data_IF_718719150793
#
_entry.id   IF_718719150793
#
_cell.length_a   1.000
_cell.length_b   1.000
_cell.length_c   1.000
_cell.angle_alpha   90.00
_cell.angle_beta   90.00
_cell.angle_gamma   90.00
#
_symmetry.space_group_name_H-M   'P 1'
#
loop_
_entity.id
_entity.type
_entity.pdbx_description
1 polymer ?
#
# COMPACT_ATOMS: atom_id res chain seq x y z
N UNK A 1 -20.24 12.17 -17.88
CA UNK A 1 -19.03 12.39 -17.49
C UNK A 1 -18.17 10.87 -17.91
N UNK A 2 -18.61 9.58 -17.62
CA UNK A 2 -18.32 8.43 -17.90
C UNK A 2 -17.85 7.93 -19.18
N UNK A 3 -19.04 8.39 -20.17
CA UNK A 3 -19.35 8.19 -21.78
C UNK A 3 -17.86 9.28 -22.67
N UNK A 4 -18.70 10.61 -22.18
CA UNK A 4 -17.94 11.71 -22.86
C UNK A 4 -16.35 12.02 -22.76
N UNK A 5 -15.88 12.01 -21.44
CA UNK A 5 -14.68 12.55 -20.89
C UNK A 5 -13.49 10.69 -21.14
N UNK A 6 -14.33 10.13 -20.10
CA UNK A 6 -13.26 8.71 -20.49
C UNK A 6 -13.39 7.88 -21.38
N UNK A 7 -14.52 7.86 -22.17
CA UNK A 7 -14.94 7.27 -22.99
C UNK A 7 -14.87 5.25 -22.85
N UNK A 8 -15.28 5.29 -21.20
CA UNK A 8 -14.99 4.47 -20.83
C UNK A 8 -15.75 3.15 -21.74
N UNK A 9 -15.20 1.91 -22.10
CA UNK A 9 -16.29 1.12 -22.67
C UNK A 9 -17.37 0.20 -21.88
N UNK A 10 -17.76 -1.07 -22.64
CA UNK A 10 -18.57 -1.95 -21.77
C UNK A 10 -18.14 -2.93 -20.87
N UNK A 11 -16.44 -2.69 -21.19
CA UNK A 11 -15.70 -4.34 -20.40
C UNK A 11 -13.99 -4.24 -21.22
N UNK A 12 -13.35 -5.09 -20.35
CA UNK A 12 -12.05 -5.22 -21.09
C UNK A 12 -12.13 -6.35 -22.23
N UNK A 13 -13.18 -6.93 -22.60
CA UNK A 13 -13.54 -7.40 -24.16
C UNK A 13 -13.60 -6.50 -25.65
N UNK A 14 -14.15 -4.99 -24.91
CA UNK A 14 -14.31 -4.18 -25.69
C UNK A 14 -13.73 -3.13 -25.09
N UNK A 15 -12.28 -3.01 -25.80
CA UNK A 15 -11.58 -2.14 -25.53
C UNK A 15 -11.93 -0.31 -25.69
N UNK A 16 -13.18 -0.46 -26.76
CA UNK A 16 -12.82 0.53 -27.42
C UNK A 16 -12.24 1.65 -28.31
N UNK A 17 -12.40 2.55 -28.79
CA UNK A 17 -11.56 3.81 -29.68
C UNK A 17 -10.54 4.42 -28.63
N UNK A 18 -9.30 4.39 -28.67
CA UNK A 18 -8.29 5.27 -28.67
C UNK A 18 -8.75 6.76 -27.70
N UNK A 19 -8.43 7.06 -26.38
CA UNK A 19 -9.08 8.76 -26.49
C UNK A 19 -8.06 9.48 -26.92
N UNK A 20 -7.90 10.36 -28.14
CA UNK A 20 -6.49 11.19 -28.25
C UNK A 20 -5.95 11.87 -26.41
N UNK A 21 -6.91 12.52 -26.03
CA UNK A 21 -6.66 13.34 -24.90
C UNK A 21 -6.24 13.01 -23.64
N UNK A 22 -6.74 11.20 -23.55
CA UNK A 22 -6.21 10.63 -22.19
C UNK A 22 -4.50 10.40 -23.25
N UNK A 23 -4.63 9.95 -24.43
CA UNK A 23 -3.05 9.17 -24.68
C UNK A 23 -2.20 10.62 -23.82
N UNK A 24 -2.40 11.90 -24.51
CA UNK A 24 -1.47 12.84 -24.37
C UNK A 24 -1.00 13.55 -22.88
N UNK A 25 -2.22 13.16 -22.03
CA UNK A 25 -2.59 13.43 -20.57
C UNK A 25 -1.72 12.40 -20.32
N UNK A 26 -1.77 11.13 -20.24
CA UNK A 26 -0.93 10.28 -19.77
C UNK A 26 0.56 10.54 -20.62
N UNK A 27 1.09 10.64 -21.73
CA UNK A 27 2.41 11.03 -21.92
C UNK A 27 2.94 12.27 -21.54
N UNK A 28 2.12 13.02 -21.29
CA UNK A 28 2.55 14.10 -20.36
C UNK A 28 3.35 13.89 -19.06
N UNK A 29 2.07 13.41 -18.01
CA UNK A 29 2.10 12.76 -16.51
C UNK A 29 3.87 11.84 -16.78
N UNK A 30 3.71 11.12 -17.96
CA UNK A 30 5.25 10.17 -17.94
C UNK A 30 6.54 10.98 -17.78
N UNK A 31 6.43 12.07 -19.04
CA UNK A 31 7.55 13.53 -18.96
C UNK A 31 7.85 13.99 -17.77
N UNK A 32 7.29 14.72 -17.16
CA UNK A 32 6.86 15.64 -15.71
C UNK A 32 7.26 14.32 -14.88
N UNK A 33 7.05 13.10 -14.46
CA UNK A 33 7.80 11.69 -13.59
C UNK A 33 9.41 11.61 -14.05
N UNK A 34 9.88 11.61 -15.63
CA UNK A 34 10.88 11.38 -16.26
C UNK A 34 11.74 12.89 -15.49
N UNK A 35 11.21 13.62 -15.99
CA UNK A 35 11.90 14.82 -15.43
C UNK A 35 12.23 14.96 -13.67
N UNK A 36 11.09 14.85 -13.57
CA UNK A 36 11.52 14.67 -11.79
C UNK A 36 12.51 13.34 -11.31
N UNK A 37 12.94 12.44 -11.77
CA UNK A 37 13.48 11.41 -11.66
C UNK A 37 15.30 11.37 -12.32
N UNK A 38 14.90 12.19 -13.45
CA UNK A 38 16.26 11.97 -14.43
C UNK A 38 17.81 11.94 -13.52
N UNK A 39 17.51 13.09 -12.68
CA UNK A 39 18.39 13.49 -12.04
C UNK A 39 19.24 12.77 -10.25
N UNK A 40 18.45 11.63 -10.35
CA UNK A 40 18.31 10.81 -9.17
C UNK A 40 17.54 11.22 -8.62
N UNK A 41 17.87 10.82 -6.96
CA UNK A 41 17.51 10.95 -5.42
C UNK A 41 17.44 12.27 -5.13
N UNK A 42 18.65 12.74 -5.38
CA UNK A 42 18.14 14.44 -4.95
C UNK A 42 17.83 15.50 -5.50
N UNK A 43 17.32 15.15 -7.11
CA UNK A 43 16.49 16.50 -7.30
C UNK A 43 14.57 14.82 -6.84
N UNK A 44 14.35 14.38 -6.95
CA UNK A 44 13.33 13.67 -6.25
C UNK A 44 13.01 13.90 -4.79
N UNK A 45 13.92 14.02 -3.89
CA UNK A 45 13.97 14.94 -2.87
C UNK A 45 13.60 16.14 -2.77
N UNK A 46 13.47 17.10 -3.59
CA UNK A 46 13.68 18.60 -3.83
C UNK A 46 11.85 18.67 -4.08
N UNK A 47 11.79 18.26 -5.16
CA UNK A 47 10.51 17.41 -5.76
C UNK A 47 9.63 17.39 -4.51
N UNK A 48 9.65 15.84 -3.80
CA UNK A 48 9.23 15.58 -3.45
C UNK A 48 8.27 16.75 -2.08
N UNK A 49 9.30 17.46 -1.27
CA UNK A 49 8.68 18.79 -0.53
C UNK A 49 7.67 19.59 -1.09
N UNK A 50 7.45 19.81 -2.42
CA UNK A 50 6.27 20.42 -3.08
C UNK A 50 5.39 19.40 -3.23
N UNK A 51 5.23 17.96 -3.70
CA UNK A 51 4.44 17.02 -4.09
C UNK A 51 4.00 16.64 -3.00
N UNK A 52 4.61 16.21 -1.69
CA UNK A 52 4.04 15.95 -0.54
C UNK A 52 3.65 16.86 0.38
N UNK A 53 3.85 18.23 0.15
CA UNK A 53 3.17 19.19 0.99
C UNK A 53 1.90 19.91 0.77
N UNK A 54 1.71 20.18 -0.34
CA UNK A 54 0.68 20.73 -1.97
C UNK A 54 -0.34 20.09 -1.27
N UNK A 55 -0.73 19.03 -1.51
CA UNK A 55 -1.70 18.16 -1.15
C UNK A 55 -2.66 18.46 0.13
N UNK A 56 -1.62 18.67 1.02
CA UNK A 56 -2.35 19.21 2.34
C UNK A 56 -2.71 20.67 2.34
N UNK A 57 -2.05 21.62 1.74
CA UNK A 57 -3.15 22.86 1.90
C UNK A 57 -3.74 22.78 0.77
N UNK A 58 -4.31 21.92 -0.35
CA UNK A 58 -5.15 22.02 -0.88
C UNK A 58 -6.42 21.16 -0.19
N UNK A 59 -6.13 20.26 0.03
CA UNK A 59 -6.95 19.46 1.09
C UNK A 59 -7.75 20.16 2.11
N UNK A 60 -6.63 21.53 3.49
CA UNK A 60 -7.28 22.13 4.27
C UNK A 60 -8.01 22.62 3.53
N UNK A 61 -7.84 23.71 1.71
CA UNK A 61 -8.75 24.77 1.39
C UNK A 61 -9.88 24.17 1.35
N UNK A 62 -10.24 22.55 0.42
CA UNK A 62 -11.46 22.10 -0.02
C UNK A 62 -12.13 21.90 1.24
N UNK A 63 -11.45 21.23 2.74
CA UNK A 63 -12.06 20.88 3.96
C UNK A 63 -12.82 22.04 4.63
N UNK A 64 -12.01 23.45 4.24
CA UNK A 64 -12.47 24.92 5.05
C UNK A 64 -13.91 24.93 3.97
N UNK A 65 -13.79 24.79 2.71
CA UNK A 65 -15.41 25.29 1.97
C UNK A 65 -15.87 24.41 2.19
N UNK A 66 -15.91 23.02 2.11
CA UNK A 66 -17.19 21.68 2.32
C UNK A 66 -17.66 21.93 3.37
N UNK A 67 -17.56 22.41 4.77
CA UNK A 67 -17.80 22.25 5.64
C UNK A 67 -18.70 23.46 5.79
N UNK A 68 -18.12 24.27 5.08
CA UNK A 68 -19.18 25.82 5.07
C UNK A 68 -20.33 25.28 4.26
N UNK A 69 -20.80 23.97 3.67
CA UNK A 69 -22.24 23.84 2.69
C UNK A 69 -22.94 23.31 3.56
N UNK A 70 -24.12 23.59 3.49
CA UNK A 70 -25.31 22.91 3.71
C UNK A 70 -25.28 21.35 3.85
N UNK A 71 -25.75 20.77 4.42
CA UNK A 71 -25.61 18.83 4.83
C UNK A 71 -24.23 18.51 4.86
N UNK A 72 -23.38 19.62 4.59
CA UNK A 72 -22.13 19.16 5.25
C UNK A 72 -21.39 18.17 6.69
N UNK A 73 -22.39 18.71 7.44
CA UNK A 73 -22.32 17.89 8.77
C UNK A 73 -22.56 16.41 9.03
N UNK A 74 -23.86 16.62 8.58
CA UNK A 74 -24.77 15.05 8.28
C UNK A 74 -23.34 14.04 7.51
N UNK A 75 -22.99 14.28 6.84
CA UNK A 75 -21.64 13.80 6.16
C UNK A 75 -20.70 13.51 7.11
N UNK A 76 -20.52 14.59 7.93
CA UNK A 76 -18.90 14.13 8.57
C UNK A 76 -19.62 13.35 9.77
N UNK A 77 -20.98 13.59 10.07
CA UNK A 77 -21.45 12.40 11.13
C UNK A 77 -21.61 11.13 11.01
N UNK A 78 -22.64 11.17 9.63
CA UNK A 78 -21.54 9.58 8.98
C UNK A 78 -20.76 8.68 8.64
N UNK A 79 -19.48 9.70 8.44
CA UNK A 79 -18.02 9.45 8.32
C UNK A 79 -17.86 8.75 9.43
N UNK A 80 -18.32 9.61 11.55
CA UNK A 80 -17.47 9.40 12.15
C UNK A 80 -18.47 8.37 12.94
N UNK A 81 -19.94 7.85 13.01
CA UNK A 81 -20.76 7.37 13.66
C UNK A 81 -20.07 5.81 13.66
N UNK A 82 -19.51 5.17 14.40
CA UNK A 82 -19.16 3.80 14.01
C UNK A 82 -20.33 3.01 14.44
N UNK A 83 -20.70 1.75 13.72
CA UNK A 83 -21.28 0.71 13.65
C UNK A 83 -20.65 -0.10 14.42
N UNK A 84 -20.53 -0.81 15.63
CA UNK A 84 -19.50 -1.54 16.10
C UNK A 84 -20.40 -2.76 16.47
N UNK A 85 -21.44 -3.19 16.00
CA UNK A 85 -22.05 -4.77 15.25
C UNK A 85 -20.73 -5.14 13.96
N UNK A 86 -20.86 -4.29 13.22
CA UNK A 86 -19.80 -4.93 12.47
C UNK A 86 -18.28 -5.57 12.76
N UNK A 87 -18.09 -5.34 13.92
CA UNK A 87 -17.12 -5.79 14.54
C UNK A 87 -16.89 -6.89 14.66
N UNK A 88 -18.06 -7.97 14.16
CA UNK A 88 -18.04 -9.00 14.71
C UNK A 88 -18.04 -10.04 13.50
N UNK A 89 -18.16 -9.10 12.44
CA UNK A 89 -17.84 -10.05 11.35
C UNK A 89 -16.20 -9.82 11.21
N UNK A 90 -15.56 -10.93 11.07
CA UNK A 90 -14.18 -10.89 10.21
C UNK A 90 -13.98 -10.87 8.90
N UNK A 91 -14.95 -10.37 8.24
CA UNK A 91 -14.32 -9.80 7.01
C UNK A 91 -14.11 -8.45 7.19
N UNK A 92 -14.64 -7.37 7.99
CA UNK A 92 -14.04 -6.14 8.41
C UNK A 92 -12.78 -5.99 8.96
N UNK A 93 -12.42 -6.93 10.00
CA UNK A 93 -10.90 -6.87 10.07
C UNK A 93 -9.94 -7.32 8.94
N UNK A 94 -10.60 -8.10 7.81
CA UNK A 94 -9.49 -8.30 6.79
C UNK A 94 -9.21 -7.26 6.02
N UNK A 95 -10.76 -6.90 5.57
CA UNK A 95 -10.26 -5.77 4.85
C UNK A 95 -9.70 -4.59 5.47
N UNK A 96 -9.80 -4.28 6.59
CA UNK A 96 -9.21 -3.14 7.64
C UNK A 96 -7.62 -3.43 7.42
N UNK A 97 -7.32 -4.88 7.28
CA UNK A 97 -5.82 -5.24 7.39
C UNK A 97 -5.30 -4.97 6.17
N UNK A 98 -5.97 -5.59 4.88
CA UNK A 98 -5.50 -4.92 3.48
C UNK A 98 -5.36 -3.66 3.43
N UNK A 99 -6.50 -2.74 3.94
CA UNK A 99 -6.34 -1.31 3.35
C UNK A 99 -5.00 -0.44 4.47
N UNK A 100 -4.75 -1.03 5.95
CA UNK A 100 -3.05 -0.95 6.15
C UNK A 100 -1.74 -1.28 5.34
N UNK A 101 -1.91 -2.71 5.00
CA UNK A 101 -0.75 -3.01 4.02
C UNK A 101 -1.15 -2.15 2.62
N UNK A 102 -1.93 -1.72 1.99
CA UNK A 102 -1.92 -0.96 0.77
C UNK A 102 -1.77 0.26 0.83
N UNK A 103 -1.94 1.26 2.44
CA UNK A 103 -1.67 2.79 2.72
C UNK A 103 -0.33 2.75 3.02
N UNK A 104 0.17 1.81 3.78
CA UNK A 104 2.08 1.85 3.82
C UNK A 104 1.91 1.35 2.94
N UNK A 105 2.01 0.77 1.81
CA UNK A 105 2.94 -0.04 1.00
C UNK A 105 4.08 -0.97 1.45
N UNK A 106 4.08 -1.65 2.26
CA UNK A 106 4.41 -3.02 2.83
C UNK A 106 4.79 -3.70 1.51
N UNK A 107 6.23 -4.18 1.55
CA UNK A 107 6.55 -5.47 0.41
C UNK A 107 6.62 -4.86 -0.86
N UNK A 108 6.01 -3.87 -1.25
CA UNK A 108 6.36 -3.49 -2.39
C UNK A 108 7.75 -2.55 -2.82
N UNK A 109 8.32 -2.75 -1.68
CA UNK A 109 10.10 -2.35 -1.76
C UNK A 109 10.53 -1.16 -1.73
N UNK A 110 9.27 -0.02 -2.13
CA UNK A 110 9.55 1.22 -1.81
C UNK A 110 10.06 1.75 -1.17
N UNK A 111 9.52 1.43 0.46
CA UNK A 111 10.11 1.51 1.79
C UNK A 111 11.30 0.98 2.23
N UNK A 112 11.87 0.01 1.18
CA UNK A 112 13.52 -0.81 1.73
C UNK A 112 14.20 -0.13 0.54
N UNK A 113 13.83 0.33 -0.50
CA UNK A 113 14.60 1.22 -1.29
C UNK A 113 15.02 2.37 -0.42
N UNK A 114 13.94 3.20 0.00
CA UNK A 114 14.04 4.59 0.50
C UNK A 114 14.95 4.45 1.86
N UNK A 115 14.76 3.58 2.88
CA UNK A 115 15.54 3.16 3.96
C UNK A 115 16.82 3.15 3.42
N UNK A 116 17.22 2.10 2.37
CA UNK A 116 18.50 2.21 1.79
C UNK A 116 19.48 3.39 1.63
N UNK A 117 18.76 4.41 1.42
CA UNK A 117 19.21 5.58 1.35
C UNK A 117 19.85 6.28 2.89
N UNK A 118 19.23 6.07 3.49
CA UNK A 118 19.28 6.32 5.29
C UNK A 118 20.37 6.38 5.56
N UNK A 119 20.92 7.27 6.81
CA UNK A 119 22.29 7.24 7.30
C UNK A 119 22.34 5.99 8.14
N UNK A 120 23.26 5.28 8.21
CA UNK A 120 23.36 4.10 9.17
C UNK A 120 23.04 4.03 10.82
N UNK A 121 22.63 5.49 11.26
CA UNK A 121 22.26 5.79 12.87
C UNK A 121 20.79 6.54 12.07
N UNK A 122 20.25 5.77 12.02
CA UNK A 122 18.58 6.79 11.46
C UNK A 122 17.58 5.84 12.20
N UNK A 123 16.72 6.01 12.89
CA UNK A 123 16.40 5.69 14.30
C UNK A 123 14.78 4.76 13.14
N UNK A 124 15.56 3.45 13.45
CA UNK A 124 14.23 2.59 12.34
C UNK A 124 13.39 2.43 13.69
N UNK A 125 12.56 2.25 14.45
CA UNK A 125 11.73 2.64 15.31
C UNK A 125 10.82 3.78 15.07
N UNK A 126 11.37 4.94 15.15
CA UNK A 126 10.39 6.40 15.27
C UNK A 126 10.20 6.13 13.52
N UNK A 127 11.08 6.51 13.03
CA UNK A 127 10.49 6.96 11.85
C UNK A 127 9.49 6.26 10.66
N UNK A 128 9.35 4.58 10.90
CA UNK A 128 8.52 3.78 10.42
C UNK A 128 6.65 4.45 11.42
N UNK A 129 6.86 4.34 12.43
CA UNK A 129 5.76 5.12 13.32
C UNK A 129 5.54 6.48 12.35
N UNK A 130 6.61 7.61 12.65
CA UNK A 130 5.78 8.46 12.01
C UNK A 130 4.98 8.92 11.03
N UNK A 131 6.01 8.03 9.86
CA UNK A 131 5.59 7.79 8.47
C UNK A 131 3.68 7.01 8.61
N UNK A 132 3.72 5.86 9.06
CA UNK A 132 2.71 5.07 9.38
C UNK A 132 1.58 6.16 9.74
N UNK A 133 1.74 6.67 11.18
CA UNK A 133 0.56 7.66 11.62
C UNK A 133 0.64 8.98 10.58
N UNK A 134 1.58 9.99 10.42
CA UNK A 134 1.57 10.63 9.33
C UNK A 134 -0.19 10.07 8.08
N UNK A 135 0.29 8.93 7.47
CA UNK A 135 -0.38 8.20 6.27
C UNK A 135 -1.84 8.36 6.50
N UNK A 136 -1.84 7.36 7.77
CA UNK A 136 -3.16 7.05 8.61
C UNK A 136 -4.08 8.67 8.91
N UNK A 137 -3.14 9.70 9.09
CA UNK A 137 -4.18 10.64 9.32
C UNK A 137 -4.40 11.36 8.43
N UNK A 138 -3.54 11.25 7.56
CA UNK A 138 -3.74 11.90 6.03
C UNK A 138 -5.19 11.40 5.26
N UNK A 139 -5.31 10.19 5.69
CA UNK A 139 -6.76 9.17 5.05
C UNK A 139 -7.63 9.74 5.93
N UNK A 140 -7.18 9.71 7.12
CA UNK A 140 -8.74 10.45 8.20
C UNK A 140 -8.96 11.63 7.34
N UNK A 141 -8.31 12.51 7.75
CA UNK A 141 -8.16 14.30 7.11
C UNK A 141 -9.05 14.47 5.81
N UNK A 142 -8.61 13.53 4.81
CA UNK A 142 -9.07 13.37 3.08
C UNK A 142 -10.72 12.84 3.53
N UNK A 143 -10.73 12.24 4.78
CA UNK A 143 -12.31 11.00 4.63
C UNK A 143 -12.89 12.58 5.06
N UNK A 144 -12.62 13.49 5.84
CA UNK A 144 -13.82 14.77 6.16
C UNK A 144 -13.79 15.48 5.08
N UNK A 145 -13.02 15.99 4.35
CA UNK A 145 -12.84 16.44 3.13
C UNK A 145 -14.04 16.04 1.66
N UNK A 146 -14.04 14.63 1.52
CA UNK A 146 -15.07 13.02 0.95
C UNK A 146 -15.99 13.81 1.38
N UNK A 147 -16.44 13.45 3.02
CA UNK A 147 -17.60 12.59 3.52
C UNK A 147 -18.54 14.38 3.74
N UNK A 148 -17.62 15.34 3.99
CA UNK A 148 -18.68 16.61 3.77
C UNK A 148 -18.82 17.21 2.77
N UNK A 149 -18.31 16.81 1.53
CA UNK A 149 -18.98 17.04 0.15
C UNK A 149 -19.99 16.05 -0.10
N UNK A 150 -19.94 14.71 0.38
CA UNK A 150 -21.32 13.77 0.06
C UNK A 150 -22.09 14.46 0.59
N UNK A 151 -22.07 14.61 1.76
CA UNK A 151 -23.35 15.31 2.82
C UNK A 151 -24.22 16.47 1.90
N UNK A 152 -23.12 17.18 1.51
CA UNK A 152 -23.57 18.68 1.09
C UNK A 152 -24.50 18.40 -0.57
N UNK A 153 -24.25 16.55 -1.23
CA UNK A 153 -24.60 16.36 -2.34
C UNK A 153 -25.95 15.41 -1.51
N UNK A 154 -25.94 14.71 -0.89
CA UNK A 154 -27.62 14.18 0.13
C UNK A 154 -27.89 15.60 0.27
N UNK A 155 -27.70 16.27 0.77
CA UNK A 155 -28.82 17.48 1.18
C UNK A 155 -29.29 18.31 -0.02
N UNK A 156 -28.65 18.30 -0.86
CA UNK A 156 -28.93 19.15 -2.08
C UNK A 156 -29.91 18.03 -3.50
N UNK A 157 -29.71 16.74 -3.27
CA UNK A 157 -30.48 15.99 -3.85
C UNK A 157 -31.49 15.36 -3.27
N UNK A 158 -32.02 15.79 -2.17
CA UNK A 158 -33.05 14.98 -1.00
C UNK A 158 -32.59 13.76 -0.28
N UNK A 159 -31.64 13.09 -0.46
CA UNK A 159 -31.23 11.97 0.04
C UNK A 159 -30.84 11.75 0.87
N UNK A 160 -30.76 10.24 1.62
CA UNK A 160 -30.14 9.85 2.57
C UNK A 160 -28.48 9.75 1.93
N UNK A 161 -27.15 10.13 2.92
CA UNK A 161 -25.66 9.97 2.73
C UNK A 161 -25.62 8.37 2.01
N UNK A 162 -26.24 7.28 2.75
CA UNK A 162 -25.33 6.19 2.36
C UNK A 162 -26.35 5.60 0.63
N UNK A 163 -27.02 6.60 0.41
CA UNK A 163 -27.50 5.87 -1.02
C UNK A 163 -27.02 7.01 -2.52
N UNK A 164 -26.50 8.02 -1.65
CA UNK A 164 -25.08 9.08 -3.07
C UNK A 164 -23.68 8.42 -2.75
N UNK A 165 -23.40 7.50 -1.91
CA UNK A 165 -22.28 7.04 -2.02
C UNK A 165 -22.22 5.57 -3.02
N UNK A 166 -21.18 6.09 -4.05
CA UNK A 166 -20.79 5.19 -5.37
C UNK A 166 -19.08 4.54 -4.70
N UNK A 167 -19.15 3.44 -4.29
CA UNK A 167 -18.14 2.50 -3.73
C UNK A 167 -16.99 2.74 -5.20
N UNK A 168 -15.70 2.78 -4.37
CA UNK A 168 -14.61 2.37 -5.27
C UNK A 168 -14.45 3.88 -5.87
N UNK A 169 -13.91 4.63 -7.33
CA UNK A 169 -13.13 5.72 -7.79
C UNK A 169 -14.18 6.15 -8.34
N UNK A 170 -15.81 5.99 -8.18
CA UNK A 170 -16.93 6.65 -8.28
C UNK A 170 -16.74 8.08 -7.61
N UNK A 171 -16.36 7.70 -6.15
CA UNK A 171 -16.29 9.06 -5.64
C UNK A 171 -15.69 10.35 -5.84
N UNK A 172 -14.31 9.99 -6.48
CA UNK A 172 -13.68 11.45 -7.21
C UNK A 172 -13.62 11.68 -8.49
N UNK A 173 -14.62 10.80 -9.09
CA UNK A 173 -14.64 11.28 -10.57
C UNK A 173 -16.29 10.93 -10.94
N UNK A 174 -17.15 10.86 -10.29
CA UNK A 174 -18.80 11.13 -10.34
C UNK A 174 -19.00 11.93 -9.31
N UNK A 175 -19.25 11.34 -8.17
CA UNK A 175 -19.88 12.44 -6.89
C UNK A 175 -19.02 13.57 -6.98
N UNK A 176 -17.58 13.32 -6.76
CA UNK A 176 -17.03 15.05 -5.96
C UNK A 176 -16.97 16.15 -7.23
N UNK A 177 -17.05 15.67 -8.32
CA UNK A 177 -17.26 16.90 -9.74
C UNK A 177 -18.54 17.11 -10.08
N UNK A 178 -19.79 16.47 -9.19
CA UNK A 178 -21.16 16.79 -9.47
C UNK A 178 -21.28 18.03 -8.47
N UNK A 179 -20.90 17.15 -7.08
CA UNK A 179 -20.65 18.39 -6.21
C UNK A 179 -20.30 19.99 -6.43
N UNK A 180 -19.06 19.57 -6.85
CA UNK A 180 -18.49 20.90 -7.41
C UNK A 180 -18.61 22.11 -8.29
N UNK A 181 -19.75 20.95 -9.11
CA UNK A 181 -20.05 22.23 -10.39
C UNK A 181 -21.26 23.18 -9.52
N UNK A 182 -22.20 22.75 -8.61
CA UNK A 182 -23.19 23.32 -8.03
C UNK A 182 -22.38 24.52 -6.92
N UNK A 183 -20.97 24.26 -6.98
CA UNK A 183 -20.48 25.16 -6.07
C UNK A 183 -20.10 26.51 -6.58
N UNK A 184 -20.07 27.91 -6.08
CA UNK A 184 -19.56 28.92 -6.84
C UNK A 184 -18.45 29.19 -7.23
N UNK A 185 -18.15 29.58 -8.59
CA UNK A 185 -16.84 29.88 -9.51
C UNK A 185 -16.77 27.85 -9.59
N UNK A 186 -17.40 27.22 -9.97
CA UNK A 186 -16.85 25.69 -10.27
C UNK A 186 -15.62 25.52 -10.91
N UNK A 187 -14.98 26.23 -11.74
CA UNK A 187 -13.70 26.25 -12.34
C UNK A 187 -12.45 25.82 -11.72
N UNK A 188 -12.38 26.79 -10.59
CA UNK A 188 -11.71 27.29 -9.38
C UNK A 188 -11.81 26.05 -8.57
N UNK A 189 -12.47 25.15 -8.36
CA UNK A 189 -12.69 24.12 -7.35
C UNK A 189 -12.73 23.28 -7.97
N UNK A 190 -13.06 22.86 -9.18
CA UNK A 190 -12.41 21.57 -10.16
C UNK A 190 -11.20 21.60 -10.58
N UNK A 191 -10.08 22.96 -10.56
CA UNK A 191 -9.16 23.29 -11.02
C UNK A 191 -7.90 22.53 -9.68
N UNK A 192 -8.90 23.21 -8.27
CA UNK A 192 -7.87 22.74 -7.10
C UNK A 192 -8.05 21.24 -6.63
N UNK A 193 -9.25 20.75 -7.01
CA UNK A 193 -9.37 18.95 -6.46
C UNK A 193 -8.69 18.56 -7.51
N UNK A 194 -8.97 18.74 -8.75
CA UNK A 194 -7.97 17.40 -9.72
C UNK A 194 -6.41 17.75 -9.40
N UNK A 195 -5.86 19.16 -9.43
CA UNK A 195 -4.75 19.91 -8.94
C UNK A 195 -4.10 18.40 -7.83
N UNK A 196 -4.75 18.39 -6.55
CA UNK A 196 -4.92 17.58 -5.61
C UNK A 196 -4.57 16.19 -6.13
N UNK A 197 -5.33 15.28 -6.57
CA UNK A 197 -5.91 13.86 -7.31
C UNK A 197 -4.41 14.03 -8.17
N UNK A 198 -4.21 15.07 -8.83
CA UNK A 198 -2.92 14.84 -9.62
C UNK A 198 -1.60 14.39 -8.84
N UNK A 199 -1.17 15.17 -8.21
CA UNK A 199 -0.51 15.76 -7.03
C UNK A 199 -0.06 13.98 -6.66
N UNK A 200 -1.36 13.76 -5.62
CA UNK A 200 -1.38 12.72 -5.03
C UNK A 200 -1.48 11.13 -5.94
N UNK A 201 -1.89 11.13 -6.99
CA UNK A 201 -1.86 10.28 -8.43
C UNK A 201 -0.43 9.92 -8.67
N UNK A 202 0.50 10.87 -9.40
CA UNK A 202 1.56 11.83 -10.31
C UNK A 202 2.73 10.10 -10.37
N UNK A 203 2.37 9.25 -8.87
CA UNK A 203 3.33 8.33 -9.00
C UNK A 203 2.53 6.56 -9.48
N UNK A 204 0.86 6.71 -9.83
CA UNK A 204 0.19 5.75 -9.84
C UNK A 204 -0.58 5.52 -11.06
N UNK A 205 0.50 5.65 -12.38
CA UNK A 205 -0.54 5.77 -13.78
C UNK A 205 -1.30 4.08 -13.94
N UNK A 206 -2.84 3.97 -15.09
CA UNK A 206 -3.34 2.73 -15.42
C UNK A 206 -4.28 3.11 -15.45
N UNK A 207 -4.98 2.21 -16.75
CA UNK A 207 -6.29 2.46 -17.35
C UNK A 207 -7.14 1.35 -15.80
N UNK A 208 -8.02 1.82 -16.00
CA UNK A 208 -9.60 1.24 -14.67
C UNK A 208 -9.83 -0.13 -14.86
N UNK A 209 -9.71 -0.82 -15.97
CA UNK A 209 -10.04 -1.91 -16.11
C UNK A 209 -8.84 -2.55 -15.30
N UNK A 210 -8.09 -2.40 -15.82
CA UNK A 210 -6.30 -2.88 -16.24
C UNK A 210 -5.77 -2.82 -14.64
N UNK A 211 -5.98 -1.37 -13.79
CA UNK A 211 -5.66 -1.07 -12.65
C UNK A 211 -6.49 -1.82 -11.60
N UNK A 212 -7.66 -1.92 -12.01
CA UNK A 212 -8.57 -2.59 -10.57
C UNK A 212 -8.00 -4.07 -10.72
N UNK A 213 -7.45 -4.59 -12.05
CA UNK A 213 -7.04 -6.02 -11.96
C UNK A 213 -5.72 -6.65 -11.30
N UNK A 214 -5.19 -5.60 -11.44
CA UNK A 214 -3.60 -5.72 -11.35
C UNK A 214 -3.71 -5.58 -9.59
N UNK A 215 -4.05 -4.44 -9.36
CA UNK A 215 -4.53 -3.64 -7.78
C UNK A 215 -4.77 -4.81 -6.59
N UNK A 216 -6.23 -5.82 -7.17
CA UNK A 216 -6.89 -6.85 -6.42
C UNK A 216 -5.28 -7.39 -5.95
N UNK A 217 -5.15 -8.72 -7.46
CA UNK A 217 -4.40 -9.38 -7.27
C UNK A 217 -2.67 -9.26 -6.80
N UNK A 218 -2.05 -8.08 -6.96
CA UNK A 218 -1.30 -7.40 -6.33
C UNK A 218 -0.72 -7.33 -4.97
N UNK A 219 -1.94 -6.22 -4.96
CA UNK A 219 -2.47 -5.82 -3.52
C UNK A 219 -2.55 -6.94 -2.68
N UNK A 220 -3.59 -7.98 -2.64
CA UNK A 220 -3.67 -8.82 -1.76
C UNK A 220 -3.45 -10.33 -1.57
N UNK A 221 -2.99 -10.93 -2.84
CA UNK A 221 -2.96 -12.20 -2.80
C UNK A 221 -0.86 -12.10 -3.20
N UNK A 222 -0.42 -11.36 -3.53
CA UNK A 222 1.21 -11.12 -3.98
C UNK A 222 1.71 -10.70 -2.73
N UNK A 223 1.16 -9.43 -2.19
CA UNK A 223 1.46 -8.74 -1.09
C UNK A 223 1.54 -9.72 0.21
N UNK A 224 0.68 -10.48 0.67
CA UNK A 224 0.36 -11.09 1.41
C UNK A 224 1.44 -12.10 1.78
N UNK A 225 1.30 -13.20 0.63
CA UNK A 225 2.42 -14.01 0.08
C UNK A 225 4.16 -13.01 0.38
N UNK A 226 4.50 -12.43 0.35
CA UNK A 226 5.65 -11.16 0.19
C UNK A 226 5.86 -10.95 1.97
N UNK A 227 5.33 -10.42 2.38
CA UNK A 227 4.88 -10.25 3.85
C UNK A 227 5.48 -11.61 4.57
N UNK A 228 4.54 -12.24 4.50
CA UNK A 228 4.55 -13.58 5.19
C UNK A 228 6.27 -14.07 4.67
N UNK A 229 6.91 -13.64 3.63
CA UNK A 229 8.52 -14.60 3.41
C UNK A 229 9.51 -13.06 3.75
N UNK A 230 9.09 -11.95 3.94
CA UNK A 230 9.83 -11.34 4.34
C UNK A 230 10.23 -11.50 5.87
N UNK A 231 8.94 -11.90 6.47
CA UNK A 231 8.89 -11.83 7.67
C UNK A 231 10.02 -13.16 8.48
N UNK A 232 9.23 -14.57 7.69
CA UNK A 232 10.03 -15.73 7.64
C UNK A 232 11.60 -15.33 7.16
N UNK A 233 11.78 -14.88 6.48
CA UNK A 233 14.01 -14.50 6.21
C UNK A 233 14.48 -13.62 7.19
N UNK A 234 13.50 -12.51 7.98
CA UNK A 234 14.53 -11.85 8.76
C UNK A 234 14.27 -12.93 9.84
N UNK A 235 12.95 -12.99 10.35
CA UNK A 235 12.93 -13.42 11.68
C UNK A 235 13.59 -15.06 12.04
N UNK A 236 13.42 -15.94 10.78
CA UNK A 236 13.88 -17.37 11.34
C UNK A 236 14.83 -17.40 10.39
N UNK A 237 15.51 -16.86 8.98
CA UNK A 237 16.58 -17.23 8.49
C UNK A 237 17.51 -16.54 8.89
N UNK A 238 17.51 -15.28 8.92
CA UNK A 238 18.59 -14.34 9.36
C UNK A 238 18.52 -14.87 10.71
N UNK A 239 17.25 -14.59 11.45
CA UNK A 239 17.19 -14.62 12.86
C UNK A 239 17.38 -13.93 13.94
N UNK A 240 16.22 -13.45 14.34
CA UNK A 240 15.59 -12.35 15.33
C UNK A 240 16.79 -12.02 16.30
N UNK A 241 17.43 -12.65 16.88
CA UNK A 241 18.51 -12.23 17.57
C UNK A 241 20.11 -11.61 16.99
N UNK A 242 20.63 -12.29 15.86
CA UNK A 242 20.91 -11.13 14.94
C UNK A 242 20.49 -9.99 13.79
N UNK A 243 19.65 -9.92 14.03
CA UNK A 243 19.02 -8.80 13.74
C UNK A 243 18.42 -7.40 14.72
N UNK A 244 18.11 -8.14 16.33
CA UNK A 244 18.11 -7.47 16.75
C UNK A 244 19.44 -6.86 17.47
N UNK A 245 20.97 -7.39 17.36
CA UNK A 245 21.86 -7.26 17.54
C UNK A 245 22.12 -5.97 16.25
N UNK A 246 21.67 -5.95 14.98
CA UNK A 246 22.16 -5.33 14.24
C UNK A 246 21.34 -3.74 14.74
N UNK A 247 20.23 -3.64 14.93
CA UNK A 247 19.31 -2.79 15.38
C UNK A 247 20.17 -2.21 16.19
N UNK A 248 20.46 -3.33 17.51
CA UNK A 248 21.48 -2.51 18.74
C UNK A 248 22.73 -1.34 18.08
N UNK A 249 23.32 -2.16 17.21
CA UNK A 249 24.09 -1.49 16.61
C UNK A 249 23.77 0.07 15.40
N UNK A 250 23.01 -0.02 14.86
CA UNK A 250 22.16 1.07 14.68
C UNK A 250 21.73 2.08 15.65
N UNK A 251 21.15 1.91 16.72
CA UNK A 251 20.00 2.67 17.18
C UNK A 251 20.73 2.92 19.00
N UNK A 252 21.61 2.00 19.29
CA UNK A 252 22.24 2.05 20.31
C UNK A 252 21.20 0.93 21.45
N UNK A 253 19.97 0.53 21.28
CA UNK A 253 19.06 -0.16 21.95
C UNK A 253 18.64 -1.49 21.28
N UNK A 254 18.39 -2.49 22.29
CA UNK A 254 17.87 -3.63 21.64
C UNK A 254 16.23 -3.54 21.52
N UNK A 255 15.80 -4.27 20.41
CA UNK A 255 14.10 -4.58 20.19
C UNK A 255 13.96 -4.71 21.46
N UNK A 256 12.55 -4.49 21.98
CA UNK A 256 11.86 -4.53 23.27
C UNK A 256 11.34 -6.28 22.89
N UNK A 257 11.05 -6.92 23.76
CA UNK A 257 10.40 -8.44 23.54
C UNK A 257 9.09 -8.01 22.63
N UNK A 258 8.18 -7.53 23.06
CA UNK A 258 7.05 -6.99 22.62
C UNK A 258 6.95 -6.95 21.21
N UNK A 259 7.89 -6.01 20.75
CA UNK A 259 8.62 -5.85 19.28
C UNK A 259 8.91 -7.36 18.57
N UNK A 260 9.63 -8.05 19.18
CA UNK A 260 10.28 -9.39 18.53
C UNK A 260 8.78 -10.04 18.45
N UNK A 261 7.74 -10.52 18.96
CA UNK A 261 7.17 -11.42 19.12
C UNK A 261 5.58 -10.69 18.10
N UNK A 262 5.64 -9.74 18.65
CA UNK A 262 4.56 -8.94 17.09
C UNK A 262 5.45 -9.30 15.69
N UNK A 263 6.86 -9.14 15.89
CA UNK A 263 6.91 -9.02 13.77
C UNK A 263 7.72 -10.74 14.12
N UNK A 264 7.48 -11.19 14.24
CA UNK A 264 7.72 -12.62 13.80
C UNK A 264 7.37 -13.68 14.13
N UNK A 265 6.09 -13.57 15.13
CA UNK A 265 4.97 -14.48 15.57
C UNK A 265 3.53 -13.98 15.14
N UNK A 266 3.16 -12.96 15.80
CA UNK A 266 1.74 -12.19 15.65
C UNK A 266 1.48 -12.08 14.10
N UNK A 267 2.42 -10.86 13.50
CA UNK A 267 2.14 -10.34 12.31
C UNK A 267 2.03 -11.55 11.28
N UNK A 268 2.94 -12.28 10.60
CA UNK A 268 3.14 -13.36 9.97
C UNK A 268 1.99 -14.61 10.46
N UNK A 269 1.85 -14.61 11.30
CA UNK A 269 0.43 -15.42 11.49
C UNK A 269 -0.95 -15.07 11.33
N UNK A 270 -1.05 -13.55 11.53
CA UNK A 270 -2.27 -12.73 11.37
C UNK A 270 -2.04 -12.60 9.51
N UNK A 271 -1.46 -12.45 9.36
CA UNK A 271 -1.14 -12.50 7.90
C UNK A 271 -1.37 -14.14 7.06
N UNK A 272 -1.07 -14.76 7.48
CA UNK A 272 -1.38 -16.09 7.17
C UNK A 272 -2.82 -16.68 6.92
N UNK A 273 -3.29 -16.14 8.31
CA UNK A 273 -4.85 -16.77 8.35
C UNK A 273 -5.79 -15.64 7.68
N UNK A 274 -5.13 -14.02 7.43
CA UNK A 274 -5.83 -13.28 6.13
C UNK A 274 -5.61 -14.07 4.56
N UNK A 275 -4.55 -14.14 4.27
CA UNK A 275 -4.10 -15.05 3.27
C UNK A 275 -4.85 -16.34 2.72
N UNK A 276 -5.29 -17.10 4.09
CA UNK A 276 -6.09 -18.31 4.01
C UNK A 276 -7.55 -17.72 3.27
N UNK A 277 -7.95 -16.81 4.59
CA UNK A 277 -9.33 -16.10 4.86
C UNK A 277 -9.70 -15.98 3.29
N UNK A 278 -9.12 -14.94 2.80
CA UNK A 278 -9.14 -14.55 0.81
C UNK A 278 -9.68 -15.92 0.22
N UNK A 279 -8.33 -16.77 0.21
CA UNK A 279 -8.26 -17.65 -0.98
C UNK A 279 -9.41 -19.11 -0.76
N UNK A 280 -9.96 -19.27 0.41
CA UNK A 280 -11.15 -19.32 0.73
C UNK A 280 -12.71 -19.14 0.64
N UNK A 281 -12.58 -17.77 0.70
CA UNK A 281 -13.50 -16.78 0.19
C UNK A 281 -13.54 -16.15 -0.97
N UNK A 282 -12.52 -16.81 -1.79
CA UNK A 282 -12.25 -16.01 -3.17
C UNK A 282 -13.52 -16.13 -4.20
N UNK A 283 -14.12 -14.34 -4.25
CA UNK A 283 -14.52 -13.92 -5.16
C UNK A 283 -13.98 -13.28 -6.52
N UNK A 284 -13.69 -13.62 -7.57
CA UNK A 284 -13.03 -12.97 -8.76
C UNK A 284 -13.17 -11.64 -8.49
N UNK A 285 -12.65 -10.22 -8.88
CA UNK A 285 -12.69 -8.94 -8.27
C UNK A 285 -13.62 -8.20 -9.46
N UNK A 286 -14.80 -7.49 -8.89
CA UNK A 286 -15.52 -7.16 -9.84
C UNK A 286 -15.15 -5.25 -9.76
N UNK A 287 -15.79 -4.14 -11.39
CA UNK A 287 -15.54 -3.11 -11.35
C UNK A 287 -16.87 -2.58 -11.07
N UNK A 288 -17.61 -1.89 -10.27
CA UNK A 288 -19.12 -1.76 -9.91
C UNK A 288 -20.12 -2.92 -10.71
N UNK A 289 -20.88 -3.15 -11.39
CA UNK A 289 -21.65 -4.27 -11.79
C UNK A 289 -21.11 -5.03 -12.99
N UNK A 290 -19.93 -4.63 -13.24
CA UNK A 290 -18.90 -5.31 -14.32
C UNK A 290 -18.44 -6.17 -13.45
N UNK A 291 -18.48 -7.43 -14.85
CA UNK A 291 -17.43 -9.09 -13.54
C UNK A 291 -16.64 -8.87 -15.05
N UNK A 292 -15.29 -9.49 -14.33
CA UNK A 292 -14.09 -9.62 -15.50
C UNK A 292 -14.43 -11.37 -15.95
N UNK A 293 -14.28 -11.22 -17.32
CA UNK A 293 -14.26 -12.39 -17.71
C UNK A 293 -13.13 -13.44 -17.56
N UNK A 294 -13.27 -14.77 -17.79
CA UNK A 294 -12.37 -15.90 -17.00
C UNK A 294 -11.17 -15.59 -17.46
N UNK A 295 -10.55 -15.32 -18.86
CA UNK A 295 -9.08 -14.57 -19.17
C UNK A 295 -8.83 -14.00 -18.42
N UNK A 296 -9.13 -12.71 -18.09
CA UNK A 296 -8.94 -11.32 -17.44
C UNK A 296 -8.57 -12.12 -15.93
N UNK A 297 -9.37 -12.72 -15.20
CA UNK A 297 -8.81 -13.58 -14.30
C UNK A 297 -8.04 -14.41 -14.39
N UNK A 298 -7.28 -15.24 -15.31
CA UNK A 298 -6.40 -15.68 -15.39
C UNK A 298 -5.31 -14.50 -15.34
N UNK A 299 -5.06 -13.16 -16.35
CA UNK A 299 -4.13 -12.86 -16.23
C UNK A 299 -3.71 -12.00 -15.18
N UNK A 300 -5.20 -11.61 -14.54
CA UNK A 300 -4.67 -11.13 -13.11
C UNK A 300 -3.71 -12.63 -12.00
N UNK A 301 -4.28 -13.98 -12.09
CA UNK A 301 -3.10 -14.80 -10.90
C UNK A 301 -2.23 -14.84 -12.38
N UNK A 302 -1.72 -14.64 -13.65
CA UNK A 302 -0.84 -14.71 -14.06
C UNK A 302 0.61 -13.65 -13.47
N UNK A 303 -0.17 -12.67 -13.28
CA UNK A 303 0.76 -11.31 -13.07
C UNK A 303 1.08 -11.34 -11.33
N UNK A 304 0.07 -12.05 -11.08
CA UNK A 304 0.48 -12.52 -8.77
C UNK A 304 1.82 -13.00 -9.47
N UNK A 305 1.71 -14.74 -9.92
CA UNK A 305 2.49 -15.32 -9.72
C UNK A 305 3.83 -15.05 -10.61
N UNK A 306 3.75 -14.36 -11.09
CA UNK A 306 5.44 -13.35 -12.08
C UNK A 306 6.06 -12.80 -11.07
N UNK A 307 5.24 -12.37 -9.73
CA UNK A 307 5.91 -11.80 -8.65
C UNK A 307 6.26 -12.26 -7.56
N UNK A 308 5.52 -13.59 -7.29
CA UNK A 308 6.09 -14.59 -6.09
C UNK A 308 6.95 -15.76 -7.13
N UNK A 309 6.65 -15.98 -7.96
CA UNK A 309 7.67 -17.39 -9.00
C UNK A 309 9.32 -16.86 -8.58
N UNK A 310 9.88 -15.85 -8.60
CA UNK A 310 11.02 -15.57 -8.80
C UNK A 310 11.74 -15.89 -7.25
N UNK A 311 11.00 -15.98 -6.18
CA UNK A 311 11.19 -16.25 -5.31
C UNK A 311 11.87 -17.62 -4.71
N UNK A 312 11.21 -18.50 -4.90
CA UNK A 312 11.32 -20.12 -4.70
C UNK A 312 12.10 -20.26 -5.86
N UNK A 313 12.16 -19.98 -6.90
CA UNK A 313 12.65 -20.22 -8.08
C UNK A 313 14.42 -19.90 -7.75
N UNK A 314 14.79 -18.79 -7.04
CA UNK A 314 16.21 -18.26 -6.85
C UNK A 314 16.93 -19.12 -5.69
N UNK A 315 15.51 -19.64 -4.82
CA UNK A 315 15.85 -20.12 -3.34
C UNK A 315 16.56 -21.59 -3.85
N UNK A 316 15.83 -22.14 -4.91
CA UNK A 316 16.27 -23.55 -5.55
C UNK A 316 17.39 -23.48 -6.32
N UNK A 317 17.65 -22.63 -7.13
CA UNK A 317 18.74 -22.34 -8.06
C UNK A 317 20.10 -22.13 -6.85
N UNK A 318 19.84 -21.59 -5.75
CA UNK A 318 20.86 -21.41 -4.82
C UNK A 318 21.19 -22.80 -3.92
N UNK A 319 20.26 -23.01 -3.31
CA UNK A 319 20.27 -24.31 -3.25
C UNK A 319 21.21 -25.88 -4.09
N UNK A 320 20.56 -25.83 -4.96
CA UNK A 320 21.40 -26.43 -6.34
C UNK A 320 23.10 -26.42 -6.11
N UNK A 321 23.30 -24.91 -6.07
CA UNK A 321 24.55 -24.04 -6.31
C UNK A 321 25.31 -24.85 -5.62
N UNK A 322 24.59 -24.87 -3.99
CA UNK A 322 25.23 -25.44 -2.96
C UNK A 322 26.23 -26.60 -2.89
N UNK A 323 27.41 -26.88 -1.85
CA UNK A 323 27.55 -27.90 -2.09
C UNK A 323 27.52 -29.25 -0.97
N UNK A 324 27.50 -30.75 -0.70
CA UNK A 324 27.10 -31.14 0.20
C UNK A 324 25.71 -31.89 0.00
N UNK A 325 25.37 -32.51 1.29
CA UNK A 325 23.78 -33.39 1.27
C UNK A 325 22.71 -31.97 1.13
N UNK A 326 21.43 -32.32 0.92
CA UNK A 326 20.51 -31.91 0.93
C UNK A 326 20.42 -30.52 1.74
N UNK A 327 20.52 -31.31 3.06
CA UNK A 327 20.49 -30.57 4.32
C UNK A 327 21.48 -29.61 4.95
N UNK A 328 22.75 -29.64 4.55
CA UNK A 328 23.60 -29.26 4.21
C UNK A 328 23.63 -27.68 3.57
N UNK A 329 23.12 -28.51 2.23
CA UNK A 329 22.81 -27.06 1.24
C UNK A 329 21.75 -26.07 1.40
N UNK A 330 21.21 -26.71 2.42
CA UNK A 330 19.38 -25.77 2.70
C UNK A 330 20.66 -25.02 3.56
N UNK A 331 20.89 -25.62 4.56
CA UNK A 331 22.02 -24.63 6.04
C UNK A 331 22.83 -23.57 5.21
N UNK A 332 23.12 -23.74 3.86
CA UNK A 332 24.49 -23.01 3.74
C UNK A 332 23.66 -22.02 2.93
N UNK A 333 22.62 -22.25 1.89
CA UNK A 333 21.90 -21.07 1.19
C UNK A 333 21.33 -20.18 2.32
N UNK A 334 20.59 -20.63 3.47
CA UNK A 334 20.37 -19.58 4.79
C UNK A 334 21.17 -18.90 5.16
N UNK A 335 22.33 -19.23 4.92
CA UNK A 335 23.96 -18.25 5.26
C UNK A 335 24.07 -16.97 4.60
N UNK A 336 24.25 -15.80 5.73
CA UNK A 336 24.58 -14.35 4.92
C UNK A 336 25.61 -14.81 3.94
N UNK A 337 25.57 -13.86 2.64
CA UNK A 337 27.03 -14.14 1.75
C UNK A 337 28.45 -13.54 2.65
N UNK A 338 29.70 -13.14 2.52
CA UNK A 338 30.66 -12.60 2.32
C UNK A 338 30.33 -11.02 2.29
N UNK A 339 30.03 -11.05 1.26
CA UNK A 339 29.40 -9.54 0.97
C UNK A 339 28.29 -8.99 1.94
N UNK A 340 28.12 -9.68 2.92
CA UNK A 340 26.79 -9.18 3.25
C UNK A 340 27.54 -9.22 5.23
N UNK A 341 27.30 -8.41 5.79
CA UNK A 341 26.95 -7.28 6.45
C UNK A 341 27.90 -6.11 5.67
N UNK A 342 27.42 -5.04 5.93
CA UNK A 342 28.40 -3.83 6.31
C UNK A 342 29.61 -4.26 6.62
N UNK A 343 30.67 -3.65 6.77
CA UNK A 343 31.87 -3.76 7.64
C UNK A 343 31.85 -3.18 9.24
N UNK A 344 30.74 -2.65 9.17
CA UNK A 344 30.40 -2.12 10.90
C UNK A 344 29.82 -3.26 11.84
N UNK A 345 29.18 -4.12 10.69
CA UNK A 345 27.82 -5.08 11.76
C UNK A 345 29.12 -6.11 11.61
N UNK A 346 30.13 -6.45 11.10
CA UNK A 346 30.92 -8.24 10.94
C UNK A 346 31.39 -8.47 12.20
N UNK A 347 31.25 -7.90 13.89
CA UNK A 347 31.21 -8.48 14.82
C UNK A 347 29.98 -9.40 14.84
N UNK A 348 28.71 -8.87 14.39
CA UNK A 348 27.04 -9.56 14.26
C UNK A 348 27.67 -11.11 13.74
N UNK A 349 28.16 -11.56 13.05
CA UNK A 349 28.40 -12.69 12.07
C UNK A 349 29.60 -14.01 12.63
N UNK A 350 30.10 -13.57 14.10
CA UNK A 350 30.68 -14.76 14.79
C UNK A 350 29.90 -15.57 15.57
N UNK A 351 28.32 -15.56 16.03
CA UNK A 351 27.51 -16.17 16.15
C UNK A 351 27.19 -17.03 15.15
N UNK A 352 27.10 -18.44 15.51
CA UNK A 352 26.74 -19.87 14.49
C UNK A 352 25.64 -19.32 14.16
N UNK A 353 25.08 -20.38 13.76
CA UNK A 353 23.55 -20.39 13.34
C UNK A 353 22.86 -20.94 14.39
N UNK A 354 22.13 -20.20 15.03
CA UNK A 354 21.26 -20.72 15.98
C UNK A 354 20.32 -21.57 15.76
N UNK A 355 19.70 -22.69 16.76
CA UNK A 355 18.99 -23.21 16.67
C UNK A 355 17.89 -22.87 16.49
N UNK A 356 16.57 -23.17 15.83
CA UNK A 356 14.95 -22.75 15.69
C UNK A 356 14.37 -22.18 16.92
N UNK A 357 15.29 -23.57 17.66
CA UNK A 357 14.58 -23.42 19.11
C UNK A 357 15.17 -22.55 20.25
N UNK A 358 16.45 -22.11 20.12
CA UNK A 358 17.22 -21.11 20.44
C UNK A 358 16.12 -19.63 19.97
N UNK A 359 16.12 -19.14 18.58
CA UNK A 359 15.39 -18.22 17.88
C UNK A 359 14.49 -17.84 18.48
N UNK A 360 13.50 -19.04 18.83
CA UNK A 360 12.09 -18.83 19.35
C UNK A 360 12.49 -18.59 20.82
N UNK A 361 12.77 -18.77 22.16
CA UNK A 361 13.35 -18.59 23.17
C UNK A 361 14.07 -16.94 23.20
N UNK A 362 14.56 -17.07 22.35
CA UNK A 362 15.03 -15.28 22.67
C UNK A 362 14.01 -14.28 21.52
N UNK A 363 13.32 -14.93 20.83
CA UNK A 363 11.85 -13.97 19.86
C UNK A 363 10.86 -14.04 21.79
N UNK A 364 10.86 -14.90 22.42
CA UNK A 364 9.71 -14.55 23.47
C UNK A 364 10.13 -14.20 24.65
N UNK A 365 11.53 -14.09 24.70
CA UNK A 365 12.80 -13.27 25.83
C UNK A 365 12.88 -14.14 26.98
N UNK A 366 12.77 -15.44 26.85
CA UNK A 366 13.20 -16.37 27.72
C UNK A 366 14.44 -16.69 27.26
N UNK A 367 15.95 -16.16 26.84
CA UNK A 367 17.06 -16.61 26.22
C UNK A 367 17.69 -14.88 26.24
#
# INVERSE_FOLDING_TARGET
MRKKALGVSSGIDNLGAMQPHLVICWFITCVVVFLCIMKGIKSLGKVLYVTALMPYFLLLVLLVRSCTMPGAVDGILFYLTPDFSLLRHPQVWLEALIQVFFSVGTTWGVIIAMAGHNSFHANLIRDPIIVTVTGELTSLFAGFVVFATVGFLAHDLQLPVSDVIIPGPGIAFIIYPEAVALLPLPQLWSVLFFTTMLMMSIDSVGGVYVFQLVDWYMGTVACFVMAILECGIVGWCYGAKRFSSDVEAMIGKRLPVIFRIVCFIVLPALITVALVSTLASYKPPTYGEYNYPKAAVGVGWFIAMVTILPIPVVMVIQILKAEGSFVQRVKSAMKPSSAWPDSRLRHSLKDTAESVKDNFLFIIGLK
#
